data_IF_249750587322
#
_entry.id   IF_249750587322
#
_cell.length_a   1.000
_cell.length_b   1.000
_cell.length_c   1.000
_cell.angle_alpha   90.00
_cell.angle_beta   90.00
_cell.angle_gamma   90.00
#
_symmetry.space_group_name_H-M   'P 1'
#
loop_
_entity.id
_entity.type
_entity.pdbx_description
1 polymer ?
#
# COMPACT_ATOMS: atom_id res chain seq x y z
N UNK A 1 14.04 25.26 -1.85
CA UNK A 1 12.59 24.27 -1.38
C UNK A 1 12.55 23.14 -2.24
N UNK A 2 11.92 22.45 -1.39
CA UNK A 2 11.53 20.86 -2.16
C UNK A 2 10.80 20.70 -2.84
N UNK A 3 10.55 20.43 -3.87
CA UNK A 3 9.59 20.14 -5.25
C UNK A 3 8.91 19.30 -4.60
N UNK A 4 8.89 18.78 -4.20
CA UNK A 4 7.81 17.58 -3.60
C UNK A 4 7.03 18.35 -2.35
N UNK A 5 7.69 19.18 -1.49
CA UNK A 5 7.24 19.46 -0.75
C UNK A 5 5.80 20.69 -1.07
N UNK A 6 6.11 21.28 -1.66
CA UNK A 6 5.33 21.70 -2.34
C UNK A 6 4.36 21.37 -3.00
N UNK A 7 4.25 20.55 -4.06
CA UNK A 7 2.90 19.42 -4.32
C UNK A 7 2.27 19.08 -3.64
N UNK A 8 2.61 18.59 -2.60
CA UNK A 8 2.22 17.61 -1.45
C UNK A 8 1.54 18.66 -0.38
N UNK A 9 1.88 19.83 -0.12
CA UNK A 9 1.16 21.00 0.08
C UNK A 9 0.22 21.28 -0.76
N UNK A 10 0.28 21.55 -1.96
CA UNK A 10 -1.35 21.74 -3.08
C UNK A 10 -2.48 20.60 -3.13
N UNK A 11 -1.99 19.50 -2.96
CA UNK A 11 -2.52 17.89 -2.91
C UNK A 11 -3.42 17.88 -1.81
N UNK A 12 -3.07 18.40 -0.77
CA UNK A 12 -3.63 18.51 0.32
C UNK A 12 -4.63 19.49 0.86
N UNK A 13 -4.15 21.17 0.16
CA UNK A 13 -5.05 21.87 -0.11
C UNK A 13 -6.26 21.52 -1.28
N UNK A 14 -5.97 21.13 -2.36
CA UNK A 14 -7.17 20.91 -3.34
C UNK A 14 -7.95 19.59 -2.73
N UNK A 15 -7.24 18.46 -2.14
CA UNK A 15 -8.29 17.59 -1.30
C UNK A 15 -9.50 18.16 -0.21
N UNK A 16 -9.14 19.20 0.68
CA UNK A 16 -9.57 19.74 1.51
C UNK A 16 -10.65 20.19 0.72
N UNK A 17 -10.33 21.44 -0.31
CA UNK A 17 -11.34 22.60 -0.64
C UNK A 17 -11.86 21.55 -2.35
N UNK A 18 -12.19 20.41 -2.55
CA UNK A 18 -12.77 19.67 -3.06
C UNK A 18 -12.29 19.90 -4.44
N UNK A 19 -10.94 20.34 -5.01
CA UNK A 19 -11.36 21.27 -6.37
C UNK A 19 -10.64 19.87 -6.84
N UNK A 20 -11.25 18.92 -7.66
CA UNK A 20 -10.96 17.72 -8.30
C UNK A 20 -10.44 17.79 -9.16
N UNK A 21 -10.75 18.62 -10.30
CA UNK A 21 -9.79 18.98 -11.54
C UNK A 21 -8.47 19.14 -11.41
N UNK A 22 -7.85 20.15 -10.20
CA UNK A 22 -6.13 20.66 -10.17
C UNK A 22 -6.16 19.47 -9.28
N UNK A 23 -6.70 18.60 -8.36
CA UNK A 23 -6.29 17.79 -8.14
C UNK A 23 -5.47 16.68 -8.48
N UNK A 24 -6.28 16.44 -9.70
CA UNK A 24 -6.43 14.92 -10.78
C UNK A 24 -5.20 15.66 -11.65
N UNK A 25 -4.94 16.87 -12.07
CA UNK A 25 -4.08 17.40 -13.01
C UNK A 25 -2.62 17.38 -12.32
N UNK A 26 -2.40 17.98 -11.29
CA UNK A 26 -1.64 17.79 -10.01
C UNK A 26 -0.93 16.05 -9.64
N UNK A 27 -2.17 15.18 -9.51
CA UNK A 27 -1.53 13.88 -9.34
C UNK A 27 -0.76 13.11 -10.87
N UNK A 28 -1.77 13.94 -11.26
CA UNK A 28 -1.18 13.09 -13.22
C UNK A 28 0.30 13.72 -13.39
N UNK A 29 0.18 14.85 -13.00
CA UNK A 29 1.84 15.53 -13.61
C UNK A 29 2.91 15.13 -12.33
N UNK A 30 2.70 14.30 -11.62
CA UNK A 30 3.42 13.87 -10.54
C UNK A 30 3.99 12.16 -11.10
N UNK A 31 3.28 11.71 -11.71
CA UNK A 31 3.43 10.24 -11.88
C UNK A 31 5.05 9.84 -12.35
N UNK A 32 5.56 10.90 -13.74
CA UNK A 32 6.51 10.67 -14.45
C UNK A 32 7.88 10.38 -13.37
N UNK A 33 8.22 11.40 -12.03
CA UNK A 33 8.82 11.48 -11.17
C UNK A 33 8.25 10.80 -9.80
N UNK A 34 7.89 9.69 -9.85
CA UNK A 34 7.14 9.45 -8.94
C UNK A 34 8.45 8.26 -7.89
N UNK A 35 9.63 8.13 -8.30
CA UNK A 35 10.31 7.24 -7.99
C UNK A 35 11.45 8.27 -7.45
N UNK A 36 11.89 9.63 -7.72
CA UNK A 36 12.73 10.89 -7.27
C UNK A 36 11.89 11.37 -6.12
N UNK A 37 10.79 11.64 -6.37
CA UNK A 37 9.54 12.11 -4.89
C UNK A 37 9.63 10.95 -3.96
N UNK A 38 9.73 10.10 -4.05
CA UNK A 38 9.83 8.51 -3.33
C UNK A 38 11.00 8.72 -2.52
N UNK A 39 12.42 8.77 -2.91
CA UNK A 39 13.76 9.03 -1.97
C UNK A 39 13.26 10.62 -1.90
N UNK A 40 13.03 12.08 -2.09
CA UNK A 40 12.52 13.41 -1.44
C UNK A 40 11.57 12.84 -0.33
N UNK A 41 10.79 12.45 -0.38
CA UNK A 41 10.15 11.62 0.96
C UNK A 41 10.60 11.62 1.60
N UNK A 42 11.64 10.56 2.06
CA UNK A 42 12.55 10.11 2.88
C UNK A 42 13.44 11.33 3.48
N UNK A 43 13.85 11.77 2.67
CA UNK A 43 14.43 13.27 2.94
C UNK A 43 14.38 14.27 4.14
N UNK A 44 12.51 14.63 3.27
CA UNK A 44 12.07 15.55 4.01
C UNK A 44 10.78 14.93 5.09
N UNK A 45 11.07 13.79 5.40
CA UNK A 45 10.15 12.97 6.54
C UNK A 45 8.63 13.23 5.98
N UNK A 46 8.54 12.93 4.67
CA UNK A 46 7.23 13.09 4.21
C UNK A 46 6.03 11.72 3.74
N UNK A 47 6.73 11.16 3.92
CA UNK A 47 6.60 9.72 3.23
C UNK A 47 5.04 9.04 3.00
N UNK A 48 4.15 9.76 4.44
CA UNK A 48 2.91 9.32 4.87
C UNK A 48 2.18 9.75 3.52
N UNK A 49 2.29 11.47 3.47
CA UNK A 49 2.15 12.05 2.62
C UNK A 49 2.19 12.27 1.24
N UNK A 50 3.43 11.09 0.63
CA UNK A 50 3.51 10.67 -0.53
C UNK A 50 3.02 9.59 -0.90
N UNK A 51 2.77 8.41 0.22
CA UNK A 51 2.10 7.29 -0.18
C UNK A 51 0.79 7.74 -0.61
N UNK A 52 0.32 9.08 0.06
CA UNK A 52 -1.48 9.22 -0.20
C UNK A 52 -1.41 9.64 -1.44
N UNK A 53 -0.82 10.62 -1.86
CA UNK A 53 -0.58 11.16 -3.30
C UNK A 53 -0.49 9.84 -3.92
N UNK A 54 0.24 8.95 -4.13
CA UNK A 54 -0.19 7.61 -5.35
C UNK A 54 -1.15 6.85 -4.62
N UNK A 55 -1.16 6.77 -3.61
CA UNK A 55 -2.99 6.00 -3.36
C UNK A 55 -4.03 6.94 -4.49
N UNK A 56 -4.21 7.91 -3.93
CA UNK A 56 -5.06 8.94 -4.91
C UNK A 56 -5.04 8.62 -6.23
N UNK A 57 -3.76 8.58 -6.72
CA UNK A 57 -3.79 8.38 -7.91
C UNK A 57 -3.87 6.87 -8.29
N UNK A 58 -3.61 6.00 -8.21
CA UNK A 58 -4.26 4.70 -8.08
C UNK A 58 -5.77 4.38 -8.25
N UNK A 59 -6.49 4.91 -7.05
CA UNK A 59 -7.73 5.04 -7.17
C UNK A 59 -8.45 5.86 -7.75
N UNK A 60 -7.98 7.10 -8.68
CA UNK A 60 -8.16 7.77 -9.51
C UNK A 60 -8.20 6.85 -11.30
N UNK A 61 -7.28 6.11 -11.19
CA UNK A 61 -7.14 5.51 -12.48
C UNK A 61 -6.34 6.34 -13.28
N UNK A 62 -5.47 6.98 -12.81
CA UNK A 62 -5.04 8.61 -13.67
C UNK A 62 -3.35 8.60 -14.54
N UNK A 63 -3.04 7.03 -14.13
CA UNK A 63 -1.99 6.46 -14.54
C UNK A 63 -2.58 5.74 -16.05
N UNK A 64 -1.69 5.77 -17.32
CA UNK A 64 -2.10 4.68 -18.42
C UNK A 64 -1.01 3.47 -18.62
N UNK A 65 -0.22 3.39 -17.88
CA UNK A 65 0.56 2.20 -17.98
C UNK A 65 0.88 1.35 -16.75
N UNK A 66 0.33 0.18 -17.07
CA UNK A 66 0.21 -1.17 -16.12
C UNK A 66 1.64 -1.18 -15.31
N UNK A 67 2.93 -1.20 -15.74
CA UNK A 67 4.22 -0.79 -15.35
C UNK A 67 4.43 0.11 -14.04
N UNK A 68 3.59 1.00 -14.67
CA UNK A 68 3.48 2.51 -13.76
C UNK A 68 2.67 2.64 -12.03
N UNK A 69 1.55 1.25 -13.10
CA UNK A 69 0.44 1.49 -11.74
C UNK A 69 1.24 0.44 -10.19
N UNK A 70 1.69 -0.70 -10.57
CA UNK A 70 2.48 -1.49 -10.00
C UNK A 70 3.41 -1.26 -9.13
N UNK A 71 4.95 -0.21 -9.58
CA UNK A 71 5.67 0.81 -9.35
C UNK A 71 4.93 1.76 -8.13
N UNK A 72 3.67 2.39 -8.73
CA UNK A 72 2.88 3.46 -7.68
C UNK A 72 2.30 2.34 -6.71
N UNK A 73 1.74 1.31 -6.30
CA UNK A 73 1.89 0.41 -5.43
C UNK A 73 1.89 -0.18 -4.73
N UNK A 74 3.56 -0.31 -5.13
CA UNK A 74 4.50 -0.70 -4.11
C UNK A 74 5.33 0.35 -3.59
N UNK A 75 5.58 1.43 -4.20
CA UNK A 75 6.01 2.69 -3.61
C UNK A 75 4.69 3.36 -2.19
N UNK A 76 3.39 3.16 -2.29
CA UNK A 76 2.42 3.49 -1.85
C UNK A 76 2.32 2.77 -0.51
N UNK A 77 2.68 1.39 -0.98
CA UNK A 77 2.96 0.03 0.19
C UNK A 77 4.11 0.60 1.31
N UNK A 78 5.23 1.16 0.94
CA UNK A 78 6.68 1.82 1.43
C UNK A 78 6.14 2.65 2.47
N UNK A 79 5.48 3.62 1.83
CA UNK A 79 5.58 5.02 2.72
C UNK A 79 4.76 4.74 3.43
N UNK A 80 3.06 3.90 3.28
CA UNK A 80 1.89 3.21 4.44
C UNK A 80 2.91 2.19 5.82
N UNK A 81 4.08 1.43 4.87
CA UNK A 81 4.33 0.26 6.27
C UNK A 81 5.82 1.19 6.98
N UNK A 82 5.90 2.29 6.76
CA UNK A 82 6.38 2.94 6.98
C UNK A 82 6.21 3.98 8.05
N UNK A 83 4.59 4.64 7.74
CA UNK A 83 3.91 5.52 8.73
C UNK A 83 3.22 4.94 9.75
N UNK A 84 3.41 3.12 9.74
CA UNK A 84 2.87 2.30 10.55
C UNK A 84 4.19 2.15 11.71
N UNK A 85 5.25 1.99 11.25
CA UNK A 85 6.33 1.65 12.19
C UNK A 85 6.78 3.44 12.89
N UNK A 86 6.10 4.05 12.53
CA UNK A 86 6.30 5.62 12.69
C UNK A 86 5.29 6.20 13.68
N UNK A 87 4.78 7.74 13.76
CA UNK A 87 4.11 7.77 14.78
C UNK A 87 2.47 7.66 15.05
N UNK A 88 2.67 7.39 16.51
CA UNK A 88 1.31 6.37 16.60
C UNK A 88 -0.16 7.13 16.02
N UNK A 89 -0.70 8.72 15.92
CA UNK A 89 -1.02 9.01 15.08
C UNK A 89 -1.75 8.74 14.11
N UNK A 90 -1.11 8.69 13.40
CA UNK A 90 -1.01 8.38 11.74
C UNK A 90 -1.71 6.48 11.54
N UNK A 91 -1.51 5.66 12.43
CA UNK A 91 -0.93 4.34 12.44
C UNK A 91 -2.37 3.88 12.35
N UNK A 92 -3.30 4.26 12.70
CA UNK A 92 -4.88 3.73 11.75
C UNK A 92 -4.85 3.99 10.87
N UNK A 93 -4.79 5.46 10.03
CA UNK A 93 -4.87 5.71 8.59
C UNK A 93 -3.83 5.05 7.48
N UNK A 94 -2.80 4.63 7.92
CA UNK A 94 -1.26 4.20 7.44
C UNK A 94 -1.76 2.59 7.35
N UNK A 95 -2.41 1.92 7.85
CA UNK A 95 -3.32 0.51 8.33
C UNK A 95 -4.72 0.32 7.81
N UNK A 96 -5.11 1.12 7.23
CA UNK A 96 -6.39 1.16 6.47
C UNK A 96 -6.27 1.49 5.39
N UNK A 97 -5.29 2.29 4.84
CA UNK A 97 -4.57 2.68 3.51
C UNK A 97 -4.38 0.90 2.89
N UNK A 98 -3.25 0.90 3.52
CA UNK A 98 -2.53 -0.44 3.63
C UNK A 98 -3.55 -1.45 2.91
N UNK A 99 -4.11 -1.74 3.82
CA UNK A 99 -5.17 -3.16 3.65
C UNK A 99 -6.46 -2.96 2.21
N UNK A 100 -6.83 -1.51 1.97
CA UNK A 100 -7.91 -0.98 0.63
C UNK A 100 -6.45 -1.23 -0.07
N UNK A 101 -5.51 -0.79 -0.22
CA UNK A 101 -4.55 -1.25 -1.47
C UNK A 101 -4.46 -2.46 -1.52
N UNK A 102 -4.25 -3.63 -0.86
CA UNK A 102 -4.01 -4.80 -0.98
C UNK A 102 -4.93 -5.16 -1.23
N UNK A 103 -5.99 -4.91 -1.44
CA UNK A 103 -7.44 -5.42 -1.61
C UNK A 103 -7.82 -5.04 -2.98
N UNK A 104 -7.77 -3.64 -3.63
CA UNK A 104 -8.12 -3.49 -4.89
C UNK A 104 -6.69 -3.83 -6.06
N UNK A 105 -5.51 -3.54 -5.42
CA UNK A 105 -4.37 -4.03 -6.68
C UNK A 105 -3.32 -5.01 -5.91
N UNK A 106 -4.20 -6.19 -5.32
CA UNK A 106 -3.68 -7.49 -5.34
C UNK A 106 -3.07 -7.96 -5.79
N UNK A 107 -3.19 -7.81 -7.62
CA UNK A 107 -2.69 -8.70 -8.68
C UNK A 107 -1.06 -8.04 -8.62
N UNK A 108 -1.24 -6.64 -8.33
CA UNK A 108 0.30 -5.58 -8.46
C UNK A 108 1.15 -6.41 -7.72
N UNK A 109 1.12 -6.91 -6.58
CA UNK A 109 1.71 -7.48 -5.33
C UNK A 109 2.04 -8.84 -5.84
N UNK A 110 1.46 -9.49 -6.76
CA UNK A 110 1.60 -10.68 -7.10
C UNK A 110 2.75 -11.38 -7.37
N UNK A 111 3.63 -10.75 -8.38
CA UNK A 111 5.08 -11.25 -8.74
C UNK A 111 5.86 -11.02 -7.66
N UNK A 112 6.05 -9.82 -7.01
CA UNK A 112 6.74 -9.56 -5.64
C UNK A 112 6.71 -10.46 -4.40
N UNK A 113 5.33 -11.02 -4.40
CA UNK A 113 5.01 -11.98 -3.64
C UNK A 113 5.33 -13.66 -4.04
N UNK A 114 5.62 -14.11 -5.46
CA UNK A 114 5.92 -14.76 -5.84
C UNK A 114 7.49 -15.08 -6.13
N UNK A 115 8.19 -13.96 -6.24
CA UNK A 115 9.72 -14.17 -6.12
C UNK A 115 10.40 -14.09 -4.94
N UNK A 116 9.49 -13.67 -3.87
CA UNK A 116 10.18 -14.10 -2.50
C UNK A 116 9.67 -15.18 -2.16
N UNK A 117 8.57 -15.77 -1.65
CA UNK A 117 8.27 -16.97 -1.27
C UNK A 117 8.08 -18.32 -2.43
N UNK A 118 7.91 -17.92 -3.48
CA UNK A 118 7.07 -19.30 -4.64
C UNK A 118 8.11 -19.49 -5.45
N UNK A 119 9.24 -18.94 -5.77
CA UNK A 119 10.18 -18.75 -7.09
C UNK A 119 10.54 -20.11 -7.42
N UNK A 120 10.73 -21.12 -6.48
CA UNK A 120 11.00 -22.27 -6.58
C UNK A 120 9.88 -22.81 -7.70
N UNK A 121 8.98 -23.21 -6.74
CA UNK A 121 7.65 -23.58 -6.78
C UNK A 121 6.85 -22.65 -8.16
N UNK A 122 7.19 -21.73 -8.64
CA UNK A 122 6.62 -21.31 -9.65
C UNK A 122 6.95 -21.83 -11.00
N UNK A 123 8.37 -22.11 -11.48
CA UNK A 123 8.52 -22.97 -12.53
C UNK A 123 7.63 -23.78 -12.69
N UNK A 124 6.92 -25.00 -12.50
CA UNK A 124 6.56 -26.17 -12.51
C UNK A 124 4.63 -25.56 -12.33
N UNK A 125 4.78 -24.60 -11.60
CA UNK A 125 3.46 -24.79 -10.74
C UNK A 125 2.70 -23.27 -11.08
N UNK A 126 2.99 -22.56 -12.22
CA UNK A 126 2.84 -20.67 -12.36
C UNK A 126 1.64 -20.48 -11.46
N UNK A 127 0.10 -21.21 -12.02
CA UNK A 127 -0.73 -20.92 -11.37
C UNK A 127 -1.09 -21.09 -10.24
N UNK A 128 -0.81 -21.98 -9.50
CA UNK A 128 -1.09 -22.30 -8.20
C UNK A 128 0.00 -21.74 -7.29
N UNK A 129 1.32 -20.67 -8.01
CA UNK A 129 1.85 -19.64 -7.12
C UNK A 129 1.34 -18.83 -6.95
N UNK A 130 0.25 -18.10 -7.94
CA UNK A 130 -0.45 -16.67 -8.45
C UNK A 130 -1.20 -17.35 -6.68
N UNK A 131 -2.20 -18.36 -6.95
CA UNK A 131 -3.27 -18.16 -6.22
C UNK A 131 -2.87 -18.36 -4.84
N UNK A 132 -1.87 -18.90 -4.44
CA UNK A 132 -1.15 -18.75 -2.94
C UNK A 132 -0.86 -17.59 -2.69
N UNK A 133 0.15 -16.87 -3.75
CA UNK A 133 0.18 -15.28 -3.47
C UNK A 133 -0.84 -14.13 -3.01
N UNK A 134 -2.12 -14.52 -3.78
CA UNK A 134 -2.97 -14.12 -3.25
C UNK A 134 -3.94 -14.11 -1.90
N UNK A 135 -3.75 -15.49 -1.88
CA UNK A 135 -4.48 -16.07 -0.69
C UNK A 135 -3.76 -15.60 0.71
N UNK A 136 -2.12 -15.13 0.44
CA UNK A 136 -0.96 -14.82 1.16
C UNK A 136 -1.54 -13.20 1.10
N UNK A 137 -1.83 -12.47 0.20
CA UNK A 137 -2.17 -10.84 0.34
C UNK A 137 -3.37 -10.71 1.24
N UNK A 138 -4.25 -11.69 0.72
CA UNK A 138 -5.76 -11.76 1.52
C UNK A 138 -5.48 -11.74 3.50
N UNK A 139 -4.53 -13.03 3.38
CA UNK A 139 -3.52 -13.65 5.14
C UNK A 139 -3.33 -12.24 5.24
N UNK A 140 -2.65 -11.28 4.39
CA UNK A 140 -2.20 -9.83 5.34
C UNK A 140 -2.97 -8.72 5.37
N UNK A 141 -3.87 -8.77 4.57
CA UNK A 141 -5.45 -7.86 4.93
C UNK A 141 -5.90 -7.98 6.78
N UNK A 142 -6.29 -9.59 6.49
CA UNK A 142 -7.22 -9.90 7.61
C UNK A 142 -6.00 -9.58 8.68
N UNK A 143 -4.70 -9.48 8.77
CA UNK A 143 -3.73 -9.42 9.99
C UNK A 143 -3.71 -8.07 10.44
N UNK A 144 -4.01 -7.31 9.09
CA UNK A 144 -3.56 -5.60 9.36
C UNK A 144 -5.93 -5.01 10.05
N UNK A 145 -6.33 -5.79 9.68
CA UNK A 145 -7.77 -6.11 10.26
C UNK A 145 -7.39 -6.19 11.94
N UNK A 146 -7.12 -7.37 12.25
CA UNK A 146 -7.44 -8.03 13.15
C UNK A 146 -6.41 -6.77 14.12
N UNK A 147 -5.38 -6.24 13.71
CA UNK A 147 -4.70 -4.96 14.40
C UNK A 147 -5.31 -3.94 14.69
N UNK A 148 -6.08 -3.60 13.73
CA UNK A 148 -7.25 -2.47 13.69
C UNK A 148 -8.13 -2.78 14.81
N UNK A 149 -8.85 -4.06 14.52
CA UNK A 149 -9.62 -4.50 15.49
C UNK A 149 -9.24 -3.97 16.95
N UNK A 150 -8.08 -4.83 17.56
CA UNK A 150 -7.38 -4.76 18.52
C UNK A 150 -6.74 -3.39 19.11
N UNK A 151 -6.59 -2.29 18.71
CA UNK A 151 -6.00 -1.49 18.91
C UNK A 151 -6.90 0.08 18.54
N UNK A 152 -8.06 0.04 17.73
CA UNK A 152 -8.74 0.76 17.05
C UNK A 152 -10.36 0.47 17.01
N UNK A 153 -10.79 -0.93 17.99
CA UNK A 153 -12.30 -1.30 17.74
C UNK A 153 -13.29 -0.49 17.63
N UNK A 154 -13.36 0.85 18.18
CA UNK A 154 -14.10 1.82 18.36
C UNK A 154 -14.32 2.32 16.82
N UNK A 155 -13.60 2.54 16.25
CA UNK A 155 -13.09 3.07 15.04
C UNK A 155 -13.70 2.41 13.82
N UNK A 156 -14.08 1.24 13.76
CA UNK A 156 -13.71 -0.06 12.55
C UNK A 156 -15.58 -0.09 12.57
N UNK A 157 -16.03 0.01 13.51
CA UNK A 157 -17.79 0.15 12.92
C UNK A 157 -18.07 0.92 12.46
N UNK A 158 -18.10 1.98 12.48
CA UNK A 158 -17.96 3.13 11.71
C UNK A 158 -17.53 3.26 10.10
N UNK A 159 -16.80 2.59 10.20
CA UNK A 159 -15.70 2.70 8.72
C UNK A 159 -16.24 1.72 7.63
N UNK A 160 -17.26 2.58 6.55
CA UNK A 160 -17.66 1.57 5.67
C UNK A 160 -16.80 1.20 4.66
N UNK A 161 -15.52 1.66 4.39
CA UNK A 161 -14.30 1.21 3.47
C UNK A 161 -14.24 0.51 4.11
N UNK A 162 -13.68 0.01 5.66
CA UNK A 162 -12.98 -1.42 5.86
C UNK A 162 -13.73 -2.18 6.27
N UNK A 163 -14.72 -2.13 6.06
CA UNK A 163 -16.35 -3.25 6.48
C UNK A 163 -16.56 -3.78 5.19
N UNK A 164 -16.50 -3.14 4.11
CA UNK A 164 -16.40 -3.33 2.36
C UNK A 164 -15.66 -4.38 2.08
N UNK A 165 -14.16 -4.38 2.20
CA UNK A 165 -12.92 -5.30 2.04
C UNK A 165 -12.91 -6.45 2.65
N UNK A 166 -13.48 -6.16 4.04
CA UNK A 166 -13.40 -7.35 4.96
C UNK A 166 -14.61 -8.27 4.71
N UNK A 167 -15.48 -7.76 3.74
CA UNK A 167 -16.70 -8.85 3.49
C UNK A 167 -16.76 -9.02 2.10
N UNK A 168 -15.77 -8.80 1.42
CA UNK A 168 -15.06 -8.92 -0.16
C UNK A 168 -13.81 -10.00 0.33
N UNK A 169 -13.29 -10.13 1.19
CA UNK A 169 -11.95 -11.07 1.25
C UNK A 169 -12.62 -12.50 1.61
N UNK A 170 -12.02 -13.44 0.33
CA UNK A 170 -12.86 -14.26 0.38
C UNK A 170 -12.04 -15.84 0.76
N UNK A 171 -10.81 -15.58 1.64
CA UNK A 171 -10.60 -16.34 2.85
C UNK A 171 -11.40 -16.23 4.03
N UNK A 172 -11.55 -17.50 5.04
CA UNK A 172 -11.92 -17.86 6.05
C UNK A 172 -11.03 -16.16 6.92
N UNK A 173 -12.19 -15.93 7.86
CA UNK A 173 -11.24 -14.65 8.80
C UNK A 173 -11.00 -15.18 10.04
N UNK A 174 -11.17 -16.28 10.16
CA UNK A 174 -10.11 -16.94 11.34
C UNK A 174 -8.85 -17.92 11.00
N UNK A 175 -8.30 -16.90 11.24
CA UNK A 175 -6.98 -17.20 11.05
C UNK A 175 -6.47 -17.50 12.42
N UNK A 176 -5.34 -18.93 12.35
CA UNK A 176 -4.79 -18.82 13.44
C UNK A 176 -4.15 -18.26 14.02
N UNK A 177 -3.58 -18.33 15.18
CA UNK A 177 -2.34 -17.55 15.99
C UNK A 177 -0.97 -17.98 14.86
N UNK A 178 -0.59 -19.05 14.49
CA UNK A 178 0.61 -19.17 13.25
C UNK A 178 0.49 -18.44 12.00
N UNK A 179 -0.89 -18.83 11.81
CA UNK A 179 -1.27 -17.96 10.16
C UNK A 179 -1.28 -16.13 10.22
N UNK A 180 -1.93 -15.65 11.60
CA UNK A 180 -1.22 -14.18 11.79
C UNK A 180 0.15 -13.96 11.96
N UNK A 181 0.95 -14.67 12.59
CA UNK A 181 1.89 -14.56 12.91
C UNK A 181 3.14 -14.63 11.31
N UNK A 182 2.83 -15.75 10.45
CA UNK A 182 3.21 -15.51 9.09
C UNK A 182 2.76 -14.35 8.73
N UNK A 183 1.41 -14.09 8.43
CA UNK A 183 1.06 -12.75 7.70
C UNK A 183 1.75 -11.51 7.94
N UNK A 184 1.86 -11.08 9.34
CA UNK A 184 2.85 -10.59 9.87
C UNK A 184 4.48 -10.26 9.56
N UNK A 185 4.70 -11.67 9.62
CA UNK A 185 6.03 -11.32 8.82
C UNK A 185 6.35 -11.33 7.69
N UNK A 186 4.97 -11.78 6.62
CA UNK A 186 5.16 -11.44 5.39
C UNK A 186 5.20 -10.23 4.93
N UNK A 187 4.29 -9.38 5.64
CA UNK A 187 4.20 -8.20 5.52
C UNK A 187 5.90 -6.97 5.37
N UNK A 188 6.61 -8.02 6.64
CA UNK A 188 7.93 -7.11 6.80
C UNK A 188 8.79 -7.57 6.20
N UNK A 189 9.04 -9.03 5.13
CA UNK A 189 10.01 -8.98 4.53
C UNK A 189 9.11 -8.68 2.92
N UNK A 190 7.85 -8.31 3.00
CA UNK A 190 7.59 -7.65 1.28
C UNK A 190 8.00 -6.09 1.54
N UNK A 191 8.19 -5.82 2.91
CA UNK A 191 8.10 -3.97 3.40
C UNK A 191 9.92 -4.05 2.84
N UNK A 192 10.97 -5.37 3.63
CA UNK A 192 12.56 -5.05 3.34
C UNK A 192 12.37 -5.32 1.53
N UNK A 193 11.85 -5.86 1.09
CA UNK A 193 12.15 -6.52 -0.86
C UNK A 193 12.29 -5.40 -1.18
N UNK A 194 10.97 -4.30 -1.08
CA UNK A 194 10.45 -3.83 -2.22
C UNK A 194 11.78 -2.39 -1.50
N UNK A 195 11.77 -2.35 -0.41
CA UNK A 195 12.98 -1.19 0.02
C UNK A 195 14.53 -1.54 -0.74
N UNK A 196 14.31 -2.40 -0.62
CA UNK A 196 15.88 -3.33 -1.51
C UNK A 196 15.45 -2.66 -2.42
N UNK A 197 14.78 -2.94 -3.23
CA UNK A 197 14.04 -2.90 -5.31
C UNK A 197 14.10 -1.41 -5.27
N UNK A 198 13.98 -0.23 -4.63
CA UNK A 198 13.56 1.05 -4.92
C UNK A 198 15.15 1.88 -3.99
N UNK A 199 15.55 0.89 -3.28
CA UNK A 199 17.25 1.75 -2.78
C UNK A 199 17.98 2.49 -4.52
N UNK A 200 18.04 3.99 -3.90
CA UNK A 200 18.97 4.51 -5.04
C UNK A 200 20.49 4.01 -4.76
N UNK A 201 20.68 3.40 -6.14
CA UNK A 201 22.09 2.92 -6.49
C UNK A 201 22.83 4.08 -6.40
N UNK A 202 23.96 4.14 -5.71
CA UNK A 202 24.93 5.18 -5.50
C UNK A 202 25.47 5.15 -6.44
#
# INVERSE_FOLDING_TARGET
>A
MSELKDILSEIEQHSRNGNRKELSALLKRSIPDRLNYYHESQKIARQEAFADMLYKTLLLELDEEEDESIEMAELAYLGMSEGISGLPECTYESVKKRIILLHYFADYFTDSLIELFLKKYRKDNLLMARNLALESIARMQLSDLFYIEQHFGERIDRDEQLNDVFNAIEIAPNLSEEELKEADLMHKVLYAYLKVKYKKQS
#
